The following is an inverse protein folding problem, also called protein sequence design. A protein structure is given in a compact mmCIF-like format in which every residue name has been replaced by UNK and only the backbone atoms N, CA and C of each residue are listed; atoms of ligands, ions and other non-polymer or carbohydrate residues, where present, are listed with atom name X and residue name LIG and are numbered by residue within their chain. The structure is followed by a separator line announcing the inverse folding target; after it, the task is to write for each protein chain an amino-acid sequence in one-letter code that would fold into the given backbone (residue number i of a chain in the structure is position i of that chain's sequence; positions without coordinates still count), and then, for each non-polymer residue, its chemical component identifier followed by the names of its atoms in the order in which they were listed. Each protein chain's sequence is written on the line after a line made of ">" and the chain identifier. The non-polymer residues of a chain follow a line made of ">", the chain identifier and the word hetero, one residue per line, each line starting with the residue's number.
data_IF_300705609533
#
_entry.id   IF_300705609533
#
_cell.length_a   1.000
_cell.length_b   1.000
_cell.length_c   1.000
_cell.angle_alpha   90.00
_cell.angle_beta   90.00
_cell.angle_gamma   90.00
#
_symmetry.space_group_name_H-M   'P 1'
#
loop_
_entity.id
_entity.type
_entity.pdbx_description
1 polymer ?
#
# COMPACT_ATOMS: atom_id res chain seq x y z
N UNK A 1 10.13 14.50 -63.49
CA UNK A 1 9.70 15.46 -63.51
C UNK A 1 8.24 14.71 -64.00
N UNK A 2 7.17 15.01 -63.23
CA UNK A 2 5.83 15.52 -63.93
C UNK A 2 4.76 15.78 -62.83
N UNK A 3 4.31 16.80 -62.38
CA UNK A 3 3.58 17.57 -61.75
C UNK A 3 2.36 17.67 -62.22
N UNK A 4 0.85 17.19 -61.34
CA UNK A 4 0.14 18.10 -61.50
C UNK A 4 -1.28 17.28 -60.27
N UNK A 5 -1.55 18.53 -59.94
CA UNK A 5 -2.62 18.91 -58.37
C UNK A 5 -3.95 19.07 -59.61
N UNK A 6 -5.33 18.54 -58.89
CA UNK A 6 -6.25 18.87 -59.21
C UNK A 6 -7.43 18.49 -58.16
N UNK A 7 -7.87 19.33 -57.04
CA UNK A 7 -8.85 18.94 -56.28
C UNK A 7 -10.39 19.45 -56.76
N UNK A 8 -11.31 18.56 -56.68
CA UNK A 8 -12.77 19.10 -56.63
C UNK A 8 -13.82 19.25 -55.36
N UNK A 9 -13.76 20.16 -55.15
CA UNK A 9 -15.01 21.00 -53.64
C UNK A 9 -16.33 20.16 -53.77
N UNK A 10 -17.03 19.53 -52.14
CA UNK A 10 -17.71 20.29 -51.82
C UNK A 10 -19.18 20.11 -51.90
N UNK A 11 -19.99 19.27 -51.31
CA UNK A 11 -21.13 19.85 -50.47
C UNK A 11 -22.25 19.05 -51.20
N UNK A 12 -23.70 19.10 -50.74
CA UNK A 12 -24.18 19.08 -49.53
C UNK A 12 -25.02 17.66 -49.69
N UNK A 13 -26.05 16.95 -48.31
CA UNK A 13 -26.42 17.78 -47.54
C UNK A 13 -28.19 17.16 -47.61
N UNK A 14 -28.83 16.66 -46.45
CA UNK A 14 -29.71 16.20 -46.60
C UNK A 14 -30.28 14.73 -45.13
N UNK A 15 -30.33 15.88 -44.08
CA UNK A 15 -31.26 15.51 -42.82
C UNK A 15 -32.42 14.46 -42.76
N UNK A 16 -32.05 14.03 -41.36
CA UNK A 16 -33.23 13.73 -40.93
C UNK A 16 -33.02 13.42 -39.34
N UNK A 17 -34.03 14.47 -38.72
CA UNK A 17 -33.59 14.86 -36.89
C UNK A 17 -34.24 13.23 -35.89
N UNK A 18 -34.02 13.64 -35.07
CA UNK A 18 -34.32 12.76 -33.67
C UNK A 18 -33.53 12.31 -32.79
N UNK A 19 -33.26 12.79 -31.77
CA UNK A 19 -32.55 11.87 -30.90
C UNK A 19 -32.02 12.83 -29.17
N UNK A 20 -32.43 13.76 -28.61
CA UNK A 20 -32.24 14.44 -27.58
C UNK A 20 -31.91 12.99 -26.84
N UNK A 21 -30.64 12.74 -26.54
CA UNK A 21 -29.82 12.44 -25.25
C UNK A 21 -28.66 12.94 -24.63
N UNK A 22 -28.99 13.75 -23.50
CA UNK A 22 -27.60 14.39 -22.71
C UNK A 22 -27.08 12.71 -22.77
N UNK A 23 -25.77 12.54 -23.29
CA UNK A 23 -24.62 12.09 -22.34
C UNK A 23 -23.52 12.72 -21.66
N UNK A 24 -23.52 12.74 -20.49
CA UNK A 24 -22.88 13.66 -19.44
C UNK A 24 -21.28 13.09 -19.95
N UNK A 25 -20.58 13.84 -20.63
CA UNK A 25 -19.04 13.39 -20.46
C UNK A 25 -18.24 13.04 -19.12
N UNK A 26 -18.69 11.90 -18.65
CA UNK A 26 -18.09 11.75 -17.10
C UNK A 26 -16.21 11.31 -17.53
N UNK A 27 -15.60 12.79 -17.02
CA UNK A 27 -14.52 12.39 -17.00
C UNK A 27 -13.95 11.53 -15.63
N UNK A 28 -13.70 10.40 -16.03
CA UNK A 28 -13.30 9.81 -14.59
C UNK A 28 -12.08 9.62 -14.90
N UNK A 29 -11.19 11.07 -14.28
CA UNK A 29 -9.97 10.96 -13.81
C UNK A 29 -9.71 9.88 -13.09
N UNK A 30 -8.52 9.19 -13.29
CA UNK A 30 -8.18 8.42 -12.27
C UNK A 30 -8.29 9.29 -10.39
N UNK A 31 -9.40 8.65 -9.33
CA UNK A 31 -9.37 8.94 -8.26
C UNK A 31 -8.60 8.20 -7.65
N UNK A 32 -7.61 9.32 -7.32
CA UNK A 32 -5.89 9.37 -6.49
C UNK A 32 -7.02 9.30 -5.30
N UNK A 33 -6.91 7.92 -4.70
CA UNK A 33 -7.06 7.98 -3.23
C UNK A 33 -5.89 7.86 -2.99
N UNK A 34 -5.88 9.89 -2.80
CA UNK A 34 -5.03 9.86 -1.41
C UNK A 34 -5.47 9.15 0.18
N UNK A 35 -5.25 8.27 0.27
CA UNK A 35 -5.41 7.80 1.86
C UNK A 35 -4.66 8.64 2.45
N UNK A 36 -5.87 9.33 3.28
CA UNK A 36 -5.58 9.85 4.49
C UNK A 36 -4.24 9.25 4.95
N UNK A 37 -4.25 8.35 5.51
CA UNK A 37 -2.98 7.62 6.42
C UNK A 37 -1.84 7.32 5.85
N UNK A 38 -1.33 8.43 5.36
CA UNK A 38 -0.62 8.43 4.75
C UNK A 38 1.58 8.45 5.47
N UNK A 39 0.97 8.47 7.21
CA UNK A 39 1.95 8.53 8.20
C UNK A 39 2.57 7.87 8.75
N UNK A 40 1.65 6.42 8.62
CA UNK A 40 2.38 4.82 9.09
C UNK A 40 2.07 3.45 8.50
N UNK A 41 3.35 3.15 8.46
CA UNK A 41 2.95 1.77 7.77
C UNK A 41 2.75 0.78 9.03
N UNK A 42 2.64 -1.25 8.38
CA UNK A 42 2.69 -2.18 9.01
C UNK A 42 4.29 -2.40 8.57
N UNK A 43 5.26 -2.75 9.43
CA UNK A 43 6.71 -2.88 8.98
C UNK A 43 7.06 -4.60 9.78
N UNK A 44 7.31 -5.71 8.78
CA UNK A 44 7.66 -6.83 8.98
C UNK A 44 8.94 -6.47 8.57
N UNK A 45 10.00 -7.56 9.71
CA UNK A 45 11.12 -8.01 9.35
C UNK A 45 11.69 -9.06 9.83
N UNK A 46 11.81 -10.57 8.53
CA UNK A 46 12.53 -11.44 8.54
C UNK A 46 13.89 -11.96 8.33
N UNK A 47 13.60 -12.96 8.25
CA UNK A 47 15.63 -13.52 7.51
C UNK A 47 15.04 -14.92 6.90
N UNK A 48 14.68 -14.39 5.12
CA UNK A 48 14.57 -15.88 4.59
C UNK A 48 15.62 -16.41 4.36
N UNK A 49 16.70 -16.92 5.13
CA UNK A 49 17.72 -17.53 5.01
C UNK A 49 17.55 -19.07 5.41
N UNK A 50 16.22 -19.05 6.48
CA UNK A 50 15.98 -20.18 6.82
C UNK A 50 14.27 -20.65 6.24
N UNK A 51 13.85 -21.89 6.17
CA UNK A 51 12.70 -22.32 5.57
C UNK A 51 11.53 -21.72 6.61
N UNK A 52 11.95 -22.08 8.17
CA UNK A 52 11.09 -21.81 9.00
C UNK A 52 10.22 -20.27 9.10
N UNK A 53 11.10 -19.36 9.29
CA UNK A 53 11.02 -18.50 9.15
C UNK A 53 10.50 -17.97 8.09
N UNK A 54 10.63 -18.14 7.23
CA UNK A 54 10.19 -17.69 5.48
C UNK A 54 8.28 -18.27 5.85
N UNK A 55 8.15 -19.34 6.24
CA UNK A 55 6.71 -20.17 6.24
C UNK A 55 6.31 -19.02 7.76
N UNK A 56 6.68 -18.80 8.65
CA UNK A 56 6.13 -18.24 9.44
C UNK A 56 5.76 -16.52 9.21
N UNK A 57 6.77 -16.18 8.36
CA UNK A 57 6.14 -15.12 7.78
C UNK A 57 5.27 -14.86 6.71
N UNK A 58 5.27 -15.70 5.82
CA UNK A 58 4.30 -16.06 5.01
C UNK A 58 2.54 -15.85 6.26
N UNK A 59 2.71 -16.87 6.91
CA UNK A 59 1.24 -16.82 7.71
C UNK A 59 1.07 -16.03 8.14
N UNK A 60 2.38 -15.09 9.21
CA UNK A 60 1.64 -13.79 9.41
C UNK A 60 1.38 -12.69 8.24
N UNK A 61 1.64 -12.83 7.20
CA UNK A 61 0.74 -12.16 5.99
C UNK A 61 0.20 -12.31 5.31
N UNK A 62 -0.44 -13.67 5.49
CA UNK A 62 -1.94 -13.90 5.28
C UNK A 62 -3.05 -14.07 6.12
N UNK A 63 -2.35 -13.92 7.06
CA UNK A 63 -3.59 -13.92 8.77
C UNK A 63 -3.33 -12.39 8.45
N UNK A 64 -2.51 -11.18 8.93
CA UNK A 64 -2.66 -9.64 8.07
C UNK A 64 -3.90 -9.61 7.06
N UNK A 65 -3.53 -10.41 5.59
CA UNK A 65 -4.17 -9.74 4.39
C UNK A 65 -5.65 -10.10 4.70
N UNK A 66 -6.00 -11.12 5.24
CA UNK A 66 -7.34 -11.84 5.66
C UNK A 66 -7.85 -10.69 6.83
N UNK A 67 -7.47 -9.84 7.78
CA UNK A 67 -8.06 -8.55 7.83
C UNK A 67 -8.17 -7.50 7.56
N UNK A 68 -6.59 -7.07 6.44
CA UNK A 68 -6.95 -6.03 6.51
C UNK A 68 -8.16 -6.05 5.19
N UNK A 69 -8.49 -7.07 4.54
CA UNK A 69 -9.42 -6.87 3.50
C UNK A 69 -11.04 -6.62 4.06
N UNK A 70 -11.04 -7.20 5.48
CA UNK A 70 -12.19 -6.93 5.82
C UNK A 70 -12.68 -5.41 6.29
N UNK A 71 -11.06 -4.71 6.60
CA UNK A 71 -11.04 -3.28 6.81
C UNK A 71 -11.60 -2.09 5.49
N UNK A 72 -12.04 -1.07 6.15
CA UNK A 72 -12.07 -0.18 4.95
C UNK A 72 -11.27 0.36 4.13
N UNK A 73 -11.08 0.92 3.18
CA UNK A 73 -9.75 1.08 2.19
C UNK A 73 -9.31 2.24 2.93
N UNK A 74 -9.96 3.20 4.11
CA UNK A 74 -9.24 4.46 4.70
C UNK A 74 -8.63 4.20 5.29
N UNK A 75 -8.86 2.80 6.46
CA UNK A 75 -8.77 2.39 7.71
C UNK A 75 -7.12 1.31 7.25
N UNK A 76 -6.34 0.80 6.23
CA UNK A 76 -5.68 0.14 5.68
C UNK A 76 -4.33 0.80 5.53
N UNK A 77 -3.65 0.45 6.82
CA UNK A 77 -2.21 0.61 6.34
C UNK A 77 -1.30 -0.49 5.35
N UNK A 78 -0.81 0.81 4.65
CA UNK A 78 0.26 -0.35 3.84
C UNK A 78 0.99 -1.18 4.45
N UNK A 79 1.69 -2.49 3.79
CA UNK A 79 2.84 -3.42 4.83
C UNK A 79 4.00 -3.05 3.97
N UNK A 80 4.90 -3.30 4.72
CA UNK A 80 6.13 -3.21 4.05
C UNK A 80 7.27 -4.58 4.93
N UNK A 81 7.90 -5.41 3.67
CA UNK A 81 8.74 -6.70 4.02
C UNK A 81 10.09 -6.20 4.33
N UNK A 82 11.01 -5.92 5.17
CA UNK A 82 12.30 -5.90 4.90
C UNK A 82 13.04 -7.63 5.38
N UNK A 83 14.37 -7.73 4.77
CA UNK A 83 14.91 -9.13 5.14
C UNK A 83 16.40 -9.30 5.50
N UNK A 84 16.52 -9.27 6.90
CA UNK A 84 17.63 -9.51 7.25
C UNK A 84 19.06 -10.00 6.49
N UNK A 85 18.59 -10.75 5.69
CA UNK A 85 19.39 -11.04 4.87
C UNK A 85 19.97 -10.48 3.47
N UNK A 86 19.30 -8.74 3.59
CA UNK A 86 20.02 -8.33 2.90
C UNK A 86 20.73 -7.41 3.50
N UNK A 87 21.84 -7.10 2.93
CA UNK A 87 22.67 -6.21 4.46
C UNK A 87 22.12 -4.95 4.07
N UNK A 88 21.85 -4.01 3.38
CA UNK A 88 21.13 -3.14 3.04
C UNK A 88 19.84 -2.69 3.57
N UNK A 89 18.71 -3.58 3.52
CA UNK A 89 17.79 -3.78 4.39
C UNK A 89 18.28 -3.95 6.15
N UNK A 90 18.79 -4.85 6.26
CA UNK A 90 19.65 -4.94 7.99
C UNK A 90 19.77 -4.13 8.17
N UNK A 91 21.30 -3.26 7.88
CA UNK A 91 21.43 -2.23 8.15
C UNK A 91 21.16 -0.84 8.46
N UNK A 92 19.94 -0.56 7.51
CA UNK A 92 18.72 0.39 7.87
C UNK A 92 17.49 0.33 8.83
N UNK A 93 17.50 -1.18 9.08
CA UNK A 93 17.01 -1.70 9.92
C UNK A 93 17.45 -1.65 11.80
N UNK A 94 18.98 -1.97 11.57
CA UNK A 94 19.27 -1.87 12.83
C UNK A 94 19.72 -0.27 13.37
N UNK A 95 20.26 0.04 12.07
CA UNK A 95 21.13 1.62 12.53
C UNK A 95 20.12 2.70 12.20
N UNK A 96 18.25 2.86 11.83
CA UNK A 96 17.48 3.62 11.60
C UNK A 96 16.56 3.20 12.51
N UNK A 97 15.77 1.83 12.35
CA UNK A 97 14.75 1.80 13.29
C UNK A 97 14.96 0.85 14.15
N UNK A 98 16.58 0.70 14.82
CA UNK A 98 16.91 0.33 16.07
C UNK A 98 16.18 -1.13 16.43
N UNK A 99 15.80 -2.26 15.08
CA UNK A 99 15.24 -3.03 14.60
C UNK A 99 16.49 -4.29 14.62
N UNK A 100 16.82 -5.54 15.74
CA UNK A 100 18.12 -5.80 15.61
C UNK A 100 17.73 -7.22 15.19
N UNK A 101 18.51 -7.95 14.55
CA UNK A 101 18.70 -9.18 13.64
C UNK A 101 18.15 -10.70 14.81
N UNK A 102 18.39 -9.95 16.44
CA UNK A 102 18.21 -11.25 16.99
C UNK A 102 16.82 -11.44 17.56
N UNK A 103 15.80 -10.37 17.23
CA UNK A 103 14.11 -10.46 17.11
C UNK A 103 13.83 -11.67 16.37
N UNK A 104 14.51 -12.21 15.58
CA UNK A 104 14.05 -13.49 14.37
C UNK A 104 13.20 -13.05 13.54
N UNK A 105 11.68 -12.43 13.89
CA UNK A 105 10.57 -11.81 12.98
C UNK A 105 10.17 -10.96 14.13
N UNK A 106 10.88 -9.49 13.18
CA UNK A 106 10.13 -8.39 13.80
C UNK A 106 8.76 -7.74 13.25
N UNK A 107 7.45 -7.64 13.80
CA UNK A 107 6.45 -6.92 13.48
C UNK A 107 6.22 -6.10 14.07
N UNK A 108 5.62 -4.56 13.35
CA UNK A 108 5.52 -3.23 14.23
C UNK A 108 4.94 -2.32 13.41
N UNK A 109 4.32 -1.44 13.66
CA UNK A 109 3.42 -0.05 12.72
C UNK A 109 4.62 1.11 12.63
N UNK A 110 5.16 1.67 11.89
CA UNK A 110 5.96 2.13 11.75
C UNK A 110 5.56 3.86 11.53
N UNK A 111 6.37 4.90 11.46
CA UNK A 111 5.61 6.13 11.34
C UNK A 111 6.60 6.29 9.88
N UNK A 112 5.43 6.88 8.52
CA UNK A 112 6.15 7.48 7.77
C UNK A 112 7.17 8.83 7.58
N UNK A 113 7.44 8.78 6.43
CA UNK A 113 8.07 10.09 6.29
C UNK A 113 8.49 10.12 4.92
N UNK A 114 8.04 11.06 3.84
CA UNK A 114 8.35 10.52 2.54
C UNK A 114 8.34 9.09 1.87
N UNK A 115 7.41 8.11 2.47
CA UNK A 115 6.66 6.98 1.90
C UNK A 115 8.45 5.81 2.24
N UNK A 116 8.94 6.34 3.38
CA UNK A 116 10.16 5.55 3.84
C UNK A 116 9.72 5.76 5.31
N UNK A 117 10.23 4.34 5.73
CA UNK A 117 9.85 4.25 7.81
C UNK A 117 10.90 4.80 8.52
N UNK A 118 10.47 6.00 8.97
CA UNK A 118 11.11 7.11 9.80
C UNK A 118 11.43 6.20 11.30
N UNK A 119 10.31 5.78 11.50
CA UNK A 119 10.46 5.39 12.98
C UNK A 119 9.48 4.49 13.67
N UNK A 120 9.89 3.23 14.50
CA UNK A 120 8.89 1.79 15.05
C UNK A 120 7.97 3.17 15.85
N UNK A 121 6.97 3.05 15.95
CA UNK A 121 6.16 3.51 16.78
C UNK A 121 5.62 2.52 17.90
N UNK A 122 5.07 1.43 17.11
CA UNK A 122 4.90 0.23 17.87
C UNK A 122 5.35 -1.25 17.13
N UNK A 123 6.21 -2.12 18.77
CA UNK A 123 6.29 -3.58 18.37
C UNK A 123 5.43 -4.08 18.72
N UNK A 124 5.25 -5.82 18.57
CA UNK A 124 4.92 -7.25 19.23
C UNK A 124 5.92 -7.26 19.78
N UNK A 125 6.02 -7.67 21.08
CA UNK A 125 7.31 -8.25 21.67
C UNK A 125 6.58 -9.94 21.59
N UNK A 126 7.92 -10.77 21.17
CA UNK A 126 7.89 -12.05 21.04
C UNK A 126 6.57 -12.84 20.43
N UNK A 127 6.47 -13.06 18.89
CA UNK A 127 5.94 -13.34 18.36
C UNK A 127 5.69 -14.94 18.33
N UNK A 128 4.85 -15.72 19.05
CA UNK A 128 4.49 -16.58 19.37
C UNK A 128 3.75 -17.57 19.06
N UNK A 129 2.27 -16.81 18.48
CA UNK A 129 1.14 -16.71 17.49
C UNK A 129 1.27 -16.07 16.55
N UNK A 130 0.81 -16.31 15.00
CA UNK A 130 1.29 -15.02 13.66
C UNK A 130 -0.19 -14.63 13.84
N UNK A 131 -1.45 -15.32 14.17
CA UNK A 131 -2.99 -14.83 13.94
C UNK A 131 -2.79 -13.99 15.28
N UNK A 132 -2.53 -14.03 16.70
CA UNK A 132 -2.54 -13.17 17.52
C UNK A 132 -2.00 -11.97 17.36
N UNK A 133 -0.33 -12.36 17.00
CA UNK A 133 0.23 -10.66 16.69
C UNK A 133 -0.70 -9.66 15.27
N UNK A 134 -0.99 -10.88 14.43
CA UNK A 134 -1.57 -10.01 13.48
C UNK A 134 -2.72 -9.28 13.69
N UNK A 135 -3.88 -9.80 14.76
CA UNK A 135 -4.76 -8.72 15.36
C UNK A 135 -4.02 -7.69 16.22
N UNK A 136 -3.35 -7.98 17.07
CA UNK A 136 -2.55 -6.93 18.14
C UNK A 136 -1.91 -5.81 17.26
N UNK A 137 -1.82 -5.82 16.51
CA UNK A 137 -0.91 -5.01 15.21
C UNK A 137 -2.15 -4.09 14.62
N UNK A 138 -3.33 -5.07 14.44
CA UNK A 138 -4.37 -4.09 13.63
C UNK A 138 -5.18 -3.74 14.23
N UNK A 139 -5.43 -4.18 15.47
CA UNK A 139 -6.18 -3.14 16.75
C UNK A 139 -5.73 -1.57 16.98
N UNK A 140 -3.99 -2.19 17.21
CA UNK A 140 -3.36 -1.12 17.42
C UNK A 140 -3.19 -0.09 16.46
N UNK A 141 -3.13 -0.42 15.20
CA UNK A 141 -3.00 0.74 13.98
C UNK A 141 -4.52 1.38 13.75
N UNK A 142 -5.40 0.33 14.21
CA UNK A 142 -7.06 1.26 14.08
C UNK A 142 -7.26 2.01 15.26
N UNK A 143 -6.36 2.48 16.68
CA UNK A 143 -6.10 3.05 17.47
C UNK A 143 -4.99 4.29 17.30
N UNK A 144 -4.57 3.85 16.42
CA UNK A 144 -2.79 4.76 16.15
C UNK A 144 -3.74 5.95 15.09
N UNK A 145 -4.59 5.41 14.04
CA UNK A 145 -5.44 5.96 12.65
C UNK A 145 -6.51 6.70 12.98
N UNK A 146 -7.47 6.78 14.82
CA UNK A 146 -8.46 7.08 14.99
C UNK A 146 -7.88 8.18 16.21
N UNK A 147 -6.92 8.14 16.96
CA UNK A 147 -5.95 9.24 17.43
C UNK A 147 -5.42 10.49 16.87
N UNK A 148 -5.46 10.00 15.46
CA UNK A 148 -4.58 10.70 14.05
C UNK A 148 -6.06 11.58 13.67
N UNK A 149 -6.48 11.45 13.69
CA UNK A 149 -7.58 12.21 13.11
C UNK A 149 -8.15 13.32 13.59
N UNK A 150 -7.94 14.65 12.70
CA UNK A 150 -8.10 15.64 13.13
C UNK A 150 -9.98 15.71 13.73
N UNK A 151 -10.22 16.21 15.33
CA UNK A 151 -11.87 16.53 15.35
C UNK A 151 -12.33 17.69 14.72
#
# INVERSE_FOLDING_TARGET
>A
MNRRVKGWKWRSGLLATIGTLLFVIGMIGPVQSQSANADYAILIVGDEGTAEMLREEKVLINEMAKTIRQQTPDQRLPIYSYHFNKERERAYCENKLNVLSEDLLFVGIVKLKDKVPLKVVYRVDRISNPARAANDILDRAEEILAESSPQ
#
